data_IF_464927900031
#
_entry.id   IF_464927900031
#
_cell.length_a   1.000
_cell.length_b   1.000
_cell.length_c   1.000
_cell.angle_alpha   90.00
_cell.angle_beta   90.00
_cell.angle_gamma   90.00
#
_symmetry.space_group_name_H-M   'P 1'
#
loop_
_entity.id
_entity.type
_entity.pdbx_description
1 polymer ?
#
# COMPACT_ATOMS: atom_id res chain seq x y z
N UNK A 1 8.05 -44.78 -28.64
CA UNK A 1 8.47 -44.08 -28.81
C UNK A 1 7.28 -42.76 -28.99
N UNK A 2 6.08 -43.13 -29.67
CA UNK A 2 5.12 -42.43 -29.51
C UNK A 2 4.11 -42.71 -28.28
N UNK A 3 3.89 -43.38 -27.91
CA UNK A 3 3.40 -43.13 -26.80
C UNK A 3 4.20 -42.44 -25.28
N UNK A 4 5.69 -42.29 -25.49
CA UNK A 4 6.43 -41.30 -24.32
C UNK A 4 6.19 -40.07 -24.60
N UNK A 5 6.19 -39.84 -26.02
CA UNK A 5 5.54 -38.07 -26.57
C UNK A 5 4.10 -37.82 -26.32
N UNK A 6 3.17 -38.70 -26.80
CA UNK A 6 2.15 -38.44 -25.85
C UNK A 6 1.98 -37.74 -24.39
N UNK A 7 2.96 -38.43 -23.65
CA UNK A 7 2.82 -38.40 -22.19
C UNK A 7 3.57 -36.74 -22.04
N UNK A 8 4.65 -36.51 -22.68
CA UNK A 8 5.32 -35.28 -22.66
C UNK A 8 4.44 -34.51 -22.73
N UNK A 9 3.82 -34.52 -24.35
CA UNK A 9 2.71 -33.69 -24.71
C UNK A 9 1.70 -32.87 -23.71
N UNK A 10 1.47 -34.19 -23.08
CA UNK A 10 -0.05 -33.83 -22.15
C UNK A 10 0.32 -33.26 -20.68
N UNK A 11 1.86 -33.57 -20.33
CA UNK A 11 2.41 -32.93 -19.26
C UNK A 11 2.76 -31.30 -19.38
N UNK A 12 3.04 -31.13 -20.32
CA UNK A 12 3.11 -29.61 -20.89
C UNK A 12 2.05 -29.19 -20.95
N UNK A 13 1.01 -29.80 -21.39
CA UNK A 13 -0.43 -28.91 -21.60
C UNK A 13 -0.78 -29.00 -20.37
N UNK A 14 -0.97 -29.56 -19.56
CA UNK A 14 -1.22 -29.57 -18.20
C UNK A 14 -0.47 -28.58 -17.02
N UNK A 15 1.01 -27.73 -17.44
CA UNK A 15 1.81 -26.98 -16.89
C UNK A 15 0.96 -25.59 -17.42
N UNK A 16 0.92 -25.41 -19.06
CA UNK A 16 -0.23 -24.47 -18.98
C UNK A 16 -1.04 -23.92 -18.85
N UNK A 17 -1.90 -24.90 -18.46
CA UNK A 17 -3.51 -25.06 -17.62
C UNK A 17 -3.33 -24.61 -16.25
N UNK A 18 -1.85 -24.71 -15.58
CA UNK A 18 -1.75 -24.24 -14.38
C UNK A 18 -1.21 -22.98 -14.00
N UNK A 19 -0.83 -22.09 -15.19
CA UNK A 19 -0.99 -20.56 -15.01
C UNK A 19 -1.80 -20.08 -15.26
N UNK A 20 -2.44 -20.05 -13.46
CA UNK A 20 -3.44 -19.43 -13.29
C UNK A 20 -3.29 -18.08 -13.30
N UNK A 21 -3.49 -17.50 -14.31
CA UNK A 21 -3.97 -15.85 -14.11
C UNK A 21 -4.18 -15.98 -12.97
N UNK A 22 -3.63 -15.25 -11.76
CA UNK A 22 -4.04 -14.02 -11.27
C UNK A 22 -4.00 -13.15 -11.84
N UNK A 23 -5.81 -13.09 -11.87
CA UNK A 23 -6.57 -11.50 -12.69
C UNK A 23 -6.24 -11.25 -11.46
N UNK A 24 -5.55 -9.66 -11.37
CA UNK A 24 -5.30 -8.90 -9.97
C UNK A 24 -6.95 -8.60 -10.20
N UNK A 25 -7.70 -9.03 -9.43
CA UNK A 25 -9.30 -8.66 -9.73
C UNK A 25 -9.19 -6.59 -9.08
N UNK A 26 -9.21 -6.21 -10.40
CA UNK A 26 -9.45 -4.01 -10.13
C UNK A 26 -10.45 -3.89 -8.56
N UNK A 27 -10.03 -3.37 -8.18
CA UNK A 27 -10.43 -2.97 -6.82
C UNK A 27 -11.85 -2.45 -7.20
N UNK A 28 -12.83 -3.07 -6.37
CA UNK A 28 -14.59 -2.40 -6.65
C UNK A 28 -14.69 -0.60 -5.90
N UNK A 29 -13.39 -0.65 -5.31
CA UNK A 29 -13.58 0.93 -4.29
C UNK A 29 -12.57 2.22 -4.71
N UNK A 30 -11.31 1.50 -5.52
CA UNK A 30 -10.17 2.74 -5.97
C UNK A 30 -10.25 2.15 -7.07
N UNK A 31 -10.20 3.57 -7.83
CA UNK A 31 -9.63 3.84 -9.62
C UNK A 31 -8.10 4.15 -9.25
N UNK A 32 -7.55 4.91 -8.39
CA UNK A 32 -6.13 5.50 -8.42
C UNK A 32 -5.91 5.05 -6.89
N UNK A 33 -5.00 5.07 -6.92
CA UNK A 33 -3.87 5.13 -5.26
C UNK A 33 -2.42 4.82 -5.68
N UNK A 34 -1.79 6.16 -5.48
CA UNK A 34 -0.24 6.81 -4.64
C UNK A 34 -0.33 6.54 -3.18
N UNK A 35 1.02 6.29 -3.07
CA UNK A 35 1.55 6.29 -1.44
C UNK A 35 3.12 6.44 -1.81
N UNK A 36 3.66 7.77 -1.16
CA UNK A 36 4.79 8.16 -0.75
C UNK A 36 5.43 8.79 0.04
N UNK A 37 6.87 8.26 0.48
CA UNK A 37 7.49 8.92 1.42
C UNK A 37 8.46 10.24 0.85
N UNK A 38 8.85 11.31 1.60
CA UNK A 38 9.63 12.23 1.32
C UNK A 38 10.60 12.82 2.46
N UNK A 39 11.79 12.55 2.50
CA UNK A 39 12.40 13.18 3.88
C UNK A 39 12.65 14.36 3.81
N UNK A 40 12.20 15.08 4.29
CA UNK A 40 12.31 16.63 5.36
C UNK A 40 13.22 16.88 5.48
N UNK A 41 13.43 18.67 5.80
CA UNK A 41 14.83 18.67 7.18
C UNK A 41 14.34 18.55 8.19
N UNK A 42 15.35 18.39 9.03
CA UNK A 42 15.07 18.17 10.70
C UNK A 42 14.85 16.68 10.86
N UNK A 43 15.10 15.86 9.94
CA UNK A 43 14.96 14.58 9.84
C UNK A 43 13.76 14.25 9.90
N UNK A 44 12.62 14.84 9.77
CA UNK A 44 11.49 14.48 9.35
C UNK A 44 11.03 13.55 8.03
N UNK A 45 9.88 12.86 8.30
CA UNK A 45 10.09 11.86 6.78
C UNK A 45 7.97 12.15 7.04
N UNK A 46 8.07 12.63 5.73
CA UNK A 46 6.20 13.29 5.06
C UNK A 46 5.98 11.37 4.71
N UNK A 47 4.93 10.96 4.81
CA UNK A 47 4.36 10.32 3.92
C UNK A 47 3.27 10.61 4.07
N UNK A 48 2.61 10.87 2.07
CA UNK A 48 1.81 11.06 1.63
C UNK A 48 1.05 10.38 1.13
N UNK A 49 -0.14 9.93 1.00
CA UNK A 49 -1.58 9.23 0.36
C UNK A 49 -2.48 9.93 -0.98
N UNK A 50 -2.34 9.68 -2.08
CA UNK A 50 -3.45 10.07 -3.01
C UNK A 50 -4.30 8.63 -3.61
N UNK A 51 -5.25 9.18 -2.93
CA UNK A 51 -6.62 8.12 -3.24
C UNK A 51 -8.08 8.58 -4.21
N UNK A 52 -8.10 8.09 -5.42
CA UNK A 52 -9.51 8.18 -6.15
C UNK A 52 -9.96 6.84 -5.84
N UNK A 53 -11.24 7.62 -5.25
CA UNK A 53 -12.16 6.17 -5.21
C UNK A 53 -12.87 6.35 -6.60
N UNK A 54 -13.77 5.34 -6.55
CA UNK A 54 -14.41 4.66 -8.30
C UNK A 54 -16.28 5.73 -7.85
N UNK A 55 -16.46 5.82 -6.62
CA UNK A 55 -17.47 7.24 -6.58
C UNK A 55 -17.16 7.67 -5.15
N UNK A 56 -18.70 8.16 -4.76
CA UNK A 56 -18.52 8.85 -3.65
C UNK A 56 -18.95 7.71 -2.73
N UNK A 57 -17.98 8.19 -1.64
CA UNK A 57 -18.12 7.41 -0.02
C UNK A 57 -18.28 7.73 0.88
N UNK A 58 -18.62 7.25 2.03
CA UNK A 58 -19.08 7.75 2.99
C UNK A 58 -18.04 7.61 4.03
N UNK A 59 -16.61 7.12 3.54
CA UNK A 59 -15.24 7.22 4.68
C UNK A 59 -14.21 6.77 3.15
N UNK A 60 -13.53 7.20 2.95
CA UNK A 60 -12.07 7.24 2.27
C UNK A 60 -10.97 8.06 2.89
N UNK A 61 -9.83 7.21 2.86
CA UNK A 61 -8.48 7.38 3.37
C UNK A 61 -7.32 6.47 3.47
N UNK A 62 -6.44 6.99 4.74
CA UNK A 62 -5.72 5.71 5.39
C UNK A 62 -6.10 5.39 6.67
N UNK A 63 -6.39 4.12 6.95
CA UNK A 63 -7.13 3.11 8.04
C UNK A 63 -5.83 2.98 8.58
N UNK A 64 -4.68 3.14 8.50
CA UNK A 64 -3.32 2.30 9.16
C UNK A 64 -1.88 2.69 8.46
N UNK A 65 -1.36 3.12 9.18
CA UNK A 65 -0.18 3.70 8.26
C UNK A 65 1.09 3.09 9.42
N UNK A 66 1.73 1.62 8.98
CA UNK A 66 2.98 1.56 9.66
C UNK A 66 4.66 2.45 9.55
N UNK A 67 5.16 2.81 10.44
CA UNK A 67 6.76 3.15 10.01
C UNK A 67 7.46 2.48 10.14
N UNK A 68 8.62 2.11 9.30
CA UNK A 68 9.28 1.29 9.45
C UNK A 68 11.25 1.57 9.42
N UNK A 69 11.72 1.20 10.25
CA UNK A 69 12.81 2.13 10.07
C UNK A 69 13.96 1.00 9.84
N UNK A 70 15.15 1.40 9.26
CA UNK A 70 16.18 0.42 8.81
C UNK A 70 17.39 1.63 8.95
N UNK A 71 18.63 0.69 8.48
CA UNK A 71 19.67 0.98 8.05
C UNK A 71 20.74 0.69 6.99
N UNK A 72 20.76 1.14 6.14
CA UNK A 72 21.95 1.21 4.97
C UNK A 72 20.99 0.12 3.95
N UNK A 73 19.51 0.53 3.68
CA UNK A 73 18.13 -0.07 3.37
C UNK A 73 18.26 -1.81 3.78
N UNK A 74 18.22 -1.97 5.38
CA UNK A 74 18.30 -3.17 5.76
C UNK A 74 17.70 -3.03 6.87
N UNK A 75 16.77 -4.02 7.30
CA UNK A 75 17.12 -4.78 8.89
C UNK A 75 15.53 -3.93 9.09
N UNK A 76 15.09 -3.34 8.02
CA UNK A 76 13.96 -2.96 8.64
C UNK A 76 12.83 -3.37 9.86
N UNK A 77 12.38 -2.43 10.45
CA UNK A 77 10.91 -2.96 11.61
C UNK A 77 10.73 -1.94 12.08
N UNK A 78 9.27 -2.14 12.29
CA UNK A 78 8.08 -1.00 12.85
C UNK A 78 8.22 -0.37 14.02
N UNK A 79 8.75 1.00 13.42
CA UNK A 79 8.99 1.86 14.83
C UNK A 79 7.52 2.57 15.31
N UNK A 80 6.84 2.81 14.62
CA UNK A 80 5.61 3.55 14.97
C UNK A 80 4.63 3.21 14.08
N UNK A 81 3.10 3.27 14.35
CA UNK A 81 2.20 3.72 13.68
C UNK A 81 0.96 4.97 13.80
N UNK A 82 0.08 5.39 13.14
CA UNK A 82 -0.59 6.36 12.97
C UNK A 82 -2.25 5.25 12.62
N UNK A 83 -3.04 5.54 13.51
CA UNK A 83 -4.39 4.56 13.35
C UNK A 83 -5.77 5.63 13.22
N UNK A 84 -6.44 5.48 12.29
CA UNK A 84 -7.42 6.84 12.09
C UNK A 84 -8.60 7.26 13.23
N UNK A 85 -8.42 5.96 14.10
CA UNK A 85 -9.14 6.39 15.65
C UNK A 85 -8.55 7.24 16.18
N UNK A 86 -7.48 7.47 16.09
CA UNK A 86 -6.56 8.48 17.14
C UNK A 86 -6.54 9.56 16.25
N UNK A 87 -6.12 9.39 14.78
CA UNK A 87 -6.31 10.52 13.82
C UNK A 87 -7.04 10.75 12.99
N UNK A 88 -7.80 11.30 12.99
CA UNK A 88 -9.77 11.81 12.64
C UNK A 88 -9.17 11.96 10.79
N UNK A 89 -8.12 13.13 11.19
CA UNK A 89 -7.98 13.78 9.99
C UNK A 89 -7.70 12.95 8.47
N UNK A 90 -7.14 11.39 8.77
CA UNK A 90 -6.64 10.46 8.01
C UNK A 90 -7.36 9.93 7.00
N UNK A 91 -9.17 10.42 7.82
CA UNK A 91 -10.25 10.04 6.62
C UNK A 91 -11.24 10.89 6.38
N UNK A 92 -11.36 11.59 4.84
CA UNK A 92 -12.20 12.29 4.77
C UNK A 92 -13.76 11.57 4.63
N UNK A 93 -15.13 12.16 4.49
CA UNK A 93 -15.91 11.86 4.70
C UNK A 93 -17.31 12.66 3.51
N UNK A 94 -17.96 11.54 3.00
CA UNK A 94 -19.12 12.40 2.04
C UNK A 94 -18.18 12.61 0.80
N UNK A 95 -17.13 11.90 -0.09
CA UNK A 95 -15.89 12.08 -0.54
C UNK A 95 -15.97 11.59 -1.60
N UNK A 96 -15.42 12.15 -3.03
CA UNK A 96 -14.75 11.34 -4.18
C UNK A 96 -13.02 11.79 -4.08
N UNK A 97 -12.62 11.79 -2.86
CA UNK A 97 -11.21 11.93 -2.74
C UNK A 97 -10.77 11.65 -1.36
N UNK A 98 -9.62 10.74 -1.17
CA UNK A 98 -8.92 10.52 0.02
C UNK A 98 -7.90 10.64 0.22
N UNK A 99 -7.19 12.12 -0.19
CA UNK A 99 -5.94 12.34 0.27
C UNK A 99 -5.31 12.84 1.48
N UNK A 100 -4.32 12.81 2.03
CA UNK A 100 -3.62 12.87 3.36
C UNK A 100 -2.50 13.05 3.14
N UNK A 101 -1.57 13.24 4.44
CA UNK A 101 -0.48 13.24 5.02
C UNK A 101 -0.24 13.16 6.40
N UNK A 102 0.88 12.59 6.99
CA UNK A 102 1.50 12.35 8.19
C UNK A 102 2.89 12.67 8.20
N UNK A 103 2.89 13.36 9.46
CA UNK A 103 4.45 13.33 9.28
C UNK A 103 5.36 12.47 10.52
N UNK A 104 6.39 12.08 10.73
CA UNK A 104 7.13 10.72 11.37
C UNK A 104 8.29 11.47 11.75
N UNK A 105 9.32 12.21 13.17
CA UNK A 105 9.69 12.80 13.36
C UNK A 105 11.04 11.20 13.28
N UNK A 106 12.18 11.12 12.19
CA UNK A 106 12.58 10.30 12.08
C UNK A 106 14.41 10.89 12.50
N UNK A 107 15.03 9.52 12.53
CA UNK A 107 16.52 10.13 12.73
C UNK A 107 17.54 10.04 12.04
N UNK A 108 18.16 11.51 11.88
CA UNK A 108 19.13 11.37 10.53
C UNK A 108 20.12 10.04 10.31
N UNK A 109 20.15 9.83 9.62
CA UNK A 109 21.11 8.63 8.71
C UNK A 109 20.24 7.73 8.64
N UNK A 110 19.36 7.26 9.41
CA UNK A 110 17.96 6.14 9.41
C UNK A 110 17.34 6.59 7.70
N UNK A 111 17.19 5.10 7.88
CA UNK A 111 15.85 4.56 6.12
C UNK A 111 14.75 4.40 6.73
N UNK A 112 13.36 4.92 6.12
CA UNK A 112 12.39 4.78 6.52
C UNK A 112 11.53 4.95 5.16
N UNK A 113 10.79 3.79 5.40
CA UNK A 113 9.67 3.73 4.48
C UNK A 113 8.18 3.15 5.82
N UNK A 114 6.57 3.42 4.99
CA UNK A 114 5.87 3.12 4.98
C UNK A 114 4.95 2.26 4.74
N UNK A 115 4.31 1.62 5.69
CA UNK A 115 2.72 0.58 4.77
C UNK A 115 1.46 1.15 4.94
N UNK A 116 0.56 1.98 4.11
CA UNK A 116 0.09 2.53 4.03
C UNK A 116 -1.45 1.54 3.60
N UNK A 117 -2.73 1.63 4.98
CA UNK A 117 -3.55 0.85 4.26
C UNK A 117 -4.27 1.69 3.86
N UNK A 118 -4.73 1.66 2.76
CA UNK A 118 -5.54 2.44 2.04
C UNK A 118 -7.09 2.26 2.44
N UNK A 119 -8.11 2.52 2.56
CA UNK A 119 -9.30 2.53 3.01
C UNK A 119 -10.56 3.08 2.50
N UNK A 120 -11.47 2.51 1.68
CA UNK A 120 -12.72 3.48 1.45
C UNK A 120 -13.59 2.14 2.18
N UNK A 121 -15.10 3.02 1.98
CA UNK A 121 -16.46 2.51 2.48
C UNK A 121 -17.60 3.14 2.19
N UNK A 122 -18.58 2.58 1.48
CA UNK A 122 -19.84 2.99 1.11
C UNK A 122 -20.68 2.28 2.35
N UNK A 123 -21.85 2.54 1.64
CA UNK A 123 -23.40 1.79 1.76
C UNK A 123 -23.37 0.34 2.15
N UNK A 124 -22.70 -0.35 1.36
CA UNK A 124 -22.72 -1.71 1.05
C UNK A 124 -21.39 -2.31 1.53
N UNK A 125 -20.14 -1.60 1.88
CA UNK A 125 -19.28 -2.46 2.80
C UNK A 125 -18.01 -1.25 2.84
N UNK A 126 -16.90 -1.95 2.79
CA UNK A 126 -15.73 -1.30 2.97
C UNK A 126 -14.65 -2.32 2.05
N UNK A 127 -13.13 -1.62 1.76
CA UNK A 127 -12.47 -2.49 1.19
C UNK A 127 -10.87 -1.90 1.96
N UNK A 128 -10.06 -2.64 2.07
CA UNK A 128 -8.48 -1.91 2.51
C UNK A 128 -7.73 -2.99 1.63
N UNK A 129 -6.38 -1.82 0.96
CA UNK A 129 -5.31 -2.53 0.38
C UNK A 129 -3.58 -1.61 1.21
N UNK A 130 -3.03 -2.45 1.31
CA UNK A 130 -2.04 -1.90 1.66
C UNK A 130 -0.79 -1.82 0.75
N UNK A 131 -0.50 -0.56 0.76
CA UNK A 131 0.82 0.24 -0.46
C UNK A 131 1.78 0.36 0.42
N UNK A 132 2.87 -0.62 0.01
CA UNK A 132 4.51 0.22 0.83
C UNK A 132 4.64 1.28 -0.22
N UNK A 133 5.69 2.45 0.49
CA UNK A 133 6.39 3.64 -0.03
C UNK A 133 7.39 3.18 -0.07
N UNK A 134 8.38 4.52 -1.34
CA UNK A 134 9.16 4.50 -1.56
C UNK A 134 10.41 4.00 -0.04
N UNK A 135 11.42 4.40 -0.64
CA UNK A 135 11.96 4.48 0.98
C UNK A 135 13.06 5.68 0.46
N UNK A 136 13.39 6.19 1.89
CA UNK A 136 13.64 7.44 1.87
C UNK A 136 14.98 7.37 2.96
N UNK A 137 15.88 8.50 3.21
CA UNK A 137 16.96 8.53 4.21
C UNK A 137 16.81 9.53 4.86
N UNK A 138 16.40 9.53 6.12
CA UNK A 138 15.89 11.10 6.79
C UNK A 138 17.79 11.75 7.10
N UNK A 139 17.18 13.20 6.99
CA UNK A 139 19.19 13.65 6.45
C UNK A 139 18.40 15.27 7.54
N UNK A 140 19.82 15.75 7.94
CA UNK A 140 19.51 17.19 8.68
C UNK A 140 18.99 18.19 7.97
#
# INVERSE_FOLDING_TARGET
>A
MRKRIAALVSICLLMVCLTSFASARASEYFSYTAVYATALDDGEILIEYDIDPTHTMLECGAKMIYIYEGYNNKNFKVVDSFHMDDYPDMIQHDTIIGDGEVTYPGTPGKDYYALVGVYAKDQYGSETIYFPTNVVTAHN
#
